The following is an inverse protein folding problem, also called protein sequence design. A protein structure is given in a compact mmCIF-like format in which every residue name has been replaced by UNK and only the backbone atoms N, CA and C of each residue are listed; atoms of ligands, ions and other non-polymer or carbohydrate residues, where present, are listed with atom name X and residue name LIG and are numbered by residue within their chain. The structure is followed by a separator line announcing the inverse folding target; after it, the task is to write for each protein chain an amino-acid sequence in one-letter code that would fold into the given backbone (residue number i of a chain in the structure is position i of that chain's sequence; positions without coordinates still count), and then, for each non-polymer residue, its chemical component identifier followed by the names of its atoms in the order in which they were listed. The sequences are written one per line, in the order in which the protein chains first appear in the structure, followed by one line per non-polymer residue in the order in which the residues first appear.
data_IF_062354950632
#
_entry.id   IF_062354950632
#
_cell.length_a   1.000
_cell.length_b   1.000
_cell.length_c   1.000
_cell.angle_alpha   90.00
_cell.angle_beta   90.00
_cell.angle_gamma   90.00
#
_symmetry.space_group_name_H-M   'P 1'
#
loop_
_entity.id
_entity.type
_entity.pdbx_description
1 polymer ?
2 non-polymer ?
3 non-polymer ?
4 non-polymer ?
5 non-polymer ?
6 water ?
#
# COMPACT_ATOMS: atom_id res chain seq x y z
N UNK A 52 24.44 -18.05 -3.49
CA UNK A 52 23.69 -17.52 -4.67
C UNK A 52 22.39 -18.32 -4.90
N UNK A 53 21.49 -18.26 -3.92
CA UNK A 53 20.20 -18.96 -4.00
C UNK A 53 19.17 -18.33 -3.05
N UNK A 54 17.99 -18.01 -3.58
CA UNK A 54 16.92 -17.36 -2.80
C UNK A 54 15.53 -17.94 -3.10
N UNK A 55 14.65 -17.87 -2.10
CA UNK A 55 13.27 -18.36 -2.19
C UNK A 55 12.28 -17.19 -2.14
N UNK A 56 11.57 -16.95 -3.23
CA UNK A 56 10.55 -15.90 -3.33
C UNK A 56 9.17 -16.48 -3.04
N UNK A 57 8.73 -16.37 -1.78
CA UNK A 57 7.40 -16.83 -1.37
C UNK A 57 6.35 -15.82 -1.84
N UNK A 58 5.37 -16.30 -2.62
CA UNK A 58 4.37 -15.43 -3.26
C UNK A 58 4.81 -15.06 -4.66
N UNK A 59 3.84 -14.76 -5.52
CA UNK A 59 4.10 -14.46 -6.94
C UNK A 59 3.12 -13.42 -7.49
N UNK A 60 3.42 -12.94 -8.70
CA UNK A 60 2.56 -12.00 -9.41
C UNK A 60 2.72 -10.55 -8.98
N UNK A 61 2.83 -9.65 -9.95
CA UNK A 61 2.81 -8.19 -9.74
C UNK A 61 4.05 -7.65 -9.00
N UNK A 62 4.14 -7.92 -7.69
CA UNK A 62 5.26 -7.45 -6.86
C UNK A 62 6.53 -8.29 -7.13
N UNK A 63 6.34 -9.57 -7.43
CA UNK A 63 7.46 -10.48 -7.70
C UNK A 63 8.21 -10.18 -8.99
N UNK A 64 7.49 -9.76 -10.04
CA UNK A 64 8.10 -9.54 -11.37
C UNK A 64 9.34 -8.60 -11.36
N UNK A 65 9.24 -7.40 -10.76
CA UNK A 65 10.43 -6.55 -10.65
C UNK A 65 11.52 -7.10 -9.70
N UNK A 66 11.11 -7.87 -8.70
CA UNK A 66 12.05 -8.53 -7.78
C UNK A 66 12.87 -9.59 -8.51
N UNK A 67 12.20 -10.42 -9.32
CA UNK A 67 12.89 -11.43 -10.14
C UNK A 67 13.77 -10.82 -11.22
N UNK A 68 13.26 -9.76 -11.86
CA UNK A 68 13.99 -9.07 -12.94
C UNK A 68 15.26 -8.39 -12.43
N UNK A 69 15.17 -7.74 -11.26
CA UNK A 69 16.32 -7.05 -10.67
C UNK A 69 17.41 -8.03 -10.20
N UNK A 70 16.99 -9.10 -9.52
CA UNK A 70 17.93 -10.11 -9.02
C UNK A 70 18.61 -10.92 -10.13
N UNK A 71 17.90 -11.15 -11.24
CA UNK A 71 18.42 -11.97 -12.35
C UNK A 71 19.23 -11.19 -13.41
N UNK A 72 19.67 -9.98 -13.10
CA UNK A 72 20.49 -9.17 -14.02
C UNK A 72 21.91 -9.70 -14.15
N UNK A 73 22.54 -9.99 -13.00
CA UNK A 73 23.92 -10.47 -12.97
C UNK A 73 24.05 -11.89 -13.52
N UNK A 74 23.16 -12.79 -13.09
CA UNK A 74 23.12 -14.18 -13.55
C UNK A 74 23.53 -15.19 -12.50
N UNK A 75 24.48 -14.84 -11.65
CA UNK A 75 25.00 -15.74 -10.61
C UNK A 75 24.09 -15.82 -9.38
N UNK A 76 22.90 -16.39 -9.57
CA UNK A 76 21.89 -16.53 -8.51
C UNK A 76 20.75 -17.45 -8.98
N UNK A 77 20.39 -18.42 -8.16
CA UNK A 77 19.33 -19.38 -8.46
C UNK A 77 18.01 -18.95 -7.81
N UNK A 78 17.05 -18.53 -8.64
CA UNK A 78 15.76 -18.05 -8.15
C UNK A 78 14.81 -19.24 -7.95
N UNK A 79 14.38 -19.46 -6.70
CA UNK A 79 13.33 -20.41 -6.37
C UNK A 79 12.06 -19.60 -6.05
N UNK A 80 10.90 -20.14 -6.42
CA UNK A 80 9.62 -19.45 -6.22
C UNK A 80 8.57 -20.40 -5.61
N UNK A 81 8.11 -20.08 -4.41
CA UNK A 81 7.00 -20.79 -3.76
C UNK A 81 5.71 -19.99 -3.91
N UNK A 82 4.61 -20.68 -4.19
CA UNK A 82 3.32 -20.00 -4.41
C UNK A 82 2.11 -20.93 -4.24
N UNK A 83 1.00 -20.34 -3.81
CA UNK A 83 -0.29 -21.04 -3.70
C UNK A 83 -1.02 -21.08 -5.05
N UNK A 84 -0.87 -20.02 -5.85
CA UNK A 84 -1.54 -19.91 -7.15
C UNK A 84 -0.84 -20.78 -8.18
N UNK A 85 -1.56 -21.75 -8.76
CA UNK A 85 -1.00 -22.69 -9.72
C UNK A 85 -0.81 -22.08 -11.11
N UNK A 86 -1.82 -21.35 -11.58
CA UNK A 86 -1.76 -20.69 -12.89
C UNK A 86 -0.81 -19.50 -12.96
N UNK A 87 -0.64 -18.80 -11.84
CA UNK A 87 0.18 -17.58 -11.77
C UNK A 87 1.67 -17.87 -11.85
N UNK A 88 2.13 -18.86 -11.10
CA UNK A 88 3.55 -19.27 -11.09
C UNK A 88 4.01 -19.86 -12.43
N UNK A 89 3.10 -20.51 -13.15
CA UNK A 89 3.38 -21.03 -14.50
C UNK A 89 3.58 -19.89 -15.51
N UNK A 90 2.73 -18.86 -15.42
CA UNK A 90 2.85 -17.66 -16.25
C UNK A 90 4.12 -16.85 -15.91
N UNK A 91 4.43 -16.76 -14.62
CA UNK A 91 5.66 -16.11 -14.15
C UNK A 91 6.92 -16.89 -14.56
N UNK A 92 6.83 -18.21 -14.57
CA UNK A 92 7.92 -19.07 -15.03
C UNK A 92 8.30 -18.91 -16.49
N UNK A 93 7.32 -18.54 -17.32
CA UNK A 93 7.55 -18.28 -18.75
C UNK A 93 8.47 -17.08 -18.99
N UNK A 94 8.29 -16.02 -18.20
CA UNK A 94 9.06 -14.78 -18.36
C UNK A 94 10.47 -14.88 -17.80
N UNK A 95 10.60 -15.33 -16.56
CA UNK A 95 11.88 -15.38 -15.84
C UNK A 95 12.29 -16.81 -15.50
N UNK A 96 13.59 -17.09 -15.60
CA UNK A 96 14.14 -18.42 -15.29
C UNK A 96 14.12 -18.72 -13.78
N UNK A 97 13.24 -19.64 -13.38
CA UNK A 97 13.00 -19.98 -11.97
C UNK A 97 12.84 -21.49 -11.75
N UNK A 98 12.70 -21.88 -10.49
CA UNK A 98 12.31 -23.24 -10.09
C UNK A 98 10.90 -23.21 -9.49
N UNK A 99 9.87 -23.58 -10.29
CA UNK A 99 8.49 -23.58 -9.76
C UNK A 99 8.25 -24.61 -8.63
N UNK A 100 7.67 -24.13 -7.53
CA UNK A 100 7.27 -24.98 -6.41
C UNK A 100 5.87 -24.56 -5.95
N UNK A 101 4.94 -25.52 -5.91
CA UNK A 101 3.57 -25.28 -5.45
C UNK A 101 3.43 -25.71 -4.00
N UNK A 102 3.05 -24.78 -3.12
CA UNK A 102 2.84 -25.09 -1.71
C UNK A 102 1.98 -24.06 -0.97
N UNK A 103 1.13 -24.56 -0.07
CA UNK A 103 0.48 -23.73 0.94
C UNK A 103 1.44 -23.61 2.11
N UNK A 104 1.52 -22.40 2.70
CA UNK A 104 2.50 -22.11 3.74
C UNK A 104 2.07 -22.73 5.08
N UNK A 105 0.77 -22.70 5.36
CA UNK A 105 0.23 -23.19 6.63
C UNK A 105 0.11 -24.71 6.67
N UNK A 106 -0.47 -25.28 5.61
CA UNK A 106 -0.70 -26.72 5.53
C UNK A 106 0.60 -27.52 5.37
N UNK A 107 1.46 -27.09 4.45
CA UNK A 107 2.71 -27.80 4.13
C UNK A 107 3.91 -27.12 4.80
N UNK A 108 3.86 -27.02 6.12
CA UNK A 108 4.92 -26.40 6.92
C UNK A 108 6.17 -27.27 7.04
N UNK A 109 6.03 -28.59 6.82
CA UNK A 109 7.15 -29.53 6.91
C UNK A 109 8.17 -29.33 5.79
N UNK A 110 7.69 -29.25 4.55
CA UNK A 110 8.56 -29.05 3.39
C UNK A 110 9.17 -27.64 3.32
N UNK A 111 8.50 -26.67 3.95
CA UNK A 111 9.01 -25.29 4.04
C UNK A 111 10.35 -25.24 4.79
N UNK A 112 10.42 -25.93 5.94
CA UNK A 112 11.64 -26.02 6.73
C UNK A 112 12.84 -26.60 5.99
N UNK A 113 12.59 -27.61 5.16
CA UNK A 113 13.65 -28.24 4.36
C UNK A 113 14.05 -27.37 3.15
N UNK A 114 13.06 -26.73 2.53
CA UNK A 114 13.30 -25.85 1.38
C UNK A 114 14.00 -24.55 1.77
N UNK A 115 13.57 -23.94 2.88
CA UNK A 115 14.19 -22.71 3.41
C UNK A 115 15.65 -22.93 3.84
N UNK A 116 15.95 -24.11 4.39
CA UNK A 116 17.31 -24.46 4.79
C UNK A 116 18.29 -24.54 3.62
N UNK A 117 17.80 -24.88 2.43
CA UNK A 117 18.62 -24.94 1.21
C UNK A 117 19.05 -23.58 0.65
N UNK A 118 18.37 -22.50 1.06
CA UNK A 118 18.58 -21.16 0.49
C UNK A 118 19.50 -20.28 1.34
N UNK A 119 19.90 -19.15 0.75
CA UNK A 119 20.67 -18.09 1.42
C UNK A 119 19.78 -16.97 1.95
N UNK A 120 18.61 -16.76 1.35
CA UNK A 120 17.69 -15.68 1.73
C UNK A 120 16.27 -15.97 1.28
N UNK A 121 15.30 -15.74 2.17
CA UNK A 121 13.87 -15.89 1.85
C UNK A 121 13.23 -14.51 1.64
N UNK A 122 12.76 -14.25 0.42
CA UNK A 122 12.03 -13.00 0.11
C UNK A 122 10.52 -13.26 0.21
N UNK A 123 9.92 -12.88 1.33
CA UNK A 123 8.49 -13.07 1.55
C UNK A 123 7.67 -11.95 0.89
N UNK A 124 6.86 -12.31 -0.11
CA UNK A 124 5.91 -11.39 -0.75
C UNK A 124 4.47 -11.85 -0.52
N UNK A 125 4.20 -12.37 0.68
CA UNK A 125 2.88 -12.90 1.06
C UNK A 125 2.11 -11.84 1.87
N UNK A 126 0.82 -12.09 2.17
CA UNK A 126 0.11 -11.26 3.14
C UNK A 126 0.77 -11.27 4.51
N UNK A 127 0.73 -10.12 5.21
CA UNK A 127 1.55 -9.92 6.41
C UNK A 127 1.19 -10.75 7.66
N UNK A 128 0.00 -11.35 7.66
CA UNK A 128 -0.39 -12.30 8.71
C UNK A 128 0.46 -13.59 8.72
N UNK A 129 1.01 -13.97 7.55
CA UNK A 129 1.78 -15.21 7.39
C UNK A 129 3.29 -15.11 7.69
N UNK A 130 3.78 -13.94 8.12
CA UNK A 130 5.23 -13.76 8.40
C UNK A 130 5.77 -14.53 9.61
N UNK A 131 4.98 -14.65 10.70
CA UNK A 131 5.37 -15.54 11.80
C UNK A 131 5.66 -17.00 11.41
N UNK A 132 4.98 -17.51 10.37
CA UNK A 132 5.24 -18.85 9.85
C UNK A 132 6.59 -18.94 9.12
N UNK A 133 6.88 -17.95 8.28
CA UNK A 133 8.14 -17.89 7.53
C UNK A 133 9.31 -17.52 8.45
N UNK A 134 9.06 -16.65 9.41
CA UNK A 134 10.05 -16.29 10.43
C UNK A 134 10.40 -17.47 11.34
N UNK A 135 9.38 -18.26 11.69
CA UNK A 135 9.58 -19.51 12.47
C UNK A 135 10.50 -20.51 11.75
N UNK A 136 10.39 -20.57 10.42
CA UNK A 136 11.29 -21.39 9.60
C UNK A 136 12.69 -20.78 9.52
N UNK A 137 12.76 -19.47 9.31
CA UNK A 137 14.04 -18.77 9.11
C UNK A 137 14.91 -18.69 10.37
N UNK A 138 14.29 -18.51 11.54
CA UNK A 138 15.03 -18.52 12.82
C UNK A 138 15.61 -19.89 13.19
N UNK A 139 14.91 -20.97 12.82
CA UNK A 139 15.37 -22.34 13.11
C UNK A 139 16.64 -22.67 12.33
N UNK A 140 16.62 -22.41 11.03
CA UNK A 140 17.80 -22.59 10.17
C UNK A 140 18.71 -21.36 10.24
N UNK A 141 19.88 -21.47 9.60
CA UNK A 141 20.81 -20.36 9.48
C UNK A 141 20.57 -19.64 8.15
N UNK A 142 19.59 -18.74 8.14
CA UNK A 142 19.16 -18.06 6.92
C UNK A 142 18.49 -16.70 7.19
N UNK A 143 18.76 -15.74 6.30
CA UNK A 143 18.20 -14.38 6.40
C UNK A 143 16.84 -14.27 5.73
N UNK A 144 16.17 -13.14 5.94
CA UNK A 144 14.82 -12.89 5.40
C UNK A 144 14.64 -11.41 5.03
N UNK A 145 13.77 -11.15 4.06
CA UNK A 145 13.29 -9.79 3.77
C UNK A 145 11.77 -9.80 3.54
N UNK A 146 11.11 -8.74 4.00
CA UNK A 146 9.66 -8.63 4.05
C UNK A 146 9.20 -7.31 3.42
N UNK A 147 8.16 -7.37 2.60
CA UNK A 147 7.62 -6.19 1.94
C UNK A 147 6.70 -5.38 2.86
N UNK A 148 5.70 -6.04 3.42
CA UNK A 148 4.67 -5.37 4.22
C UNK A 148 5.12 -5.05 5.67
N UNK A 149 4.19 -4.65 6.53
CA UNK A 149 4.50 -4.23 7.91
C UNK A 149 5.12 -5.35 8.76
N UNK A 150 5.89 -4.95 9.77
CA UNK A 150 6.33 -5.85 10.83
C UNK A 150 5.21 -5.83 11.88
N UNK A 151 4.46 -6.92 11.96
CA UNK A 151 3.33 -7.02 12.89
C UNK A 151 3.79 -7.21 14.34
N UNK A 152 2.88 -6.99 15.32
CA UNK A 152 3.17 -7.34 16.71
C UNK A 152 3.58 -8.80 16.93
N UNK A 153 2.96 -9.72 16.17
CA UNK A 153 3.31 -11.14 16.22
C UNK A 153 4.76 -11.41 15.80
N UNK A 154 5.21 -10.75 14.73
CA UNK A 154 6.59 -10.86 14.27
C UNK A 154 7.58 -10.17 15.21
N UNK A 155 7.15 -9.10 15.87
CA UNK A 155 7.96 -8.38 16.86
C UNK A 155 8.31 -9.23 18.10
N UNK A 156 7.45 -10.19 18.44
CA UNK A 156 7.72 -11.14 19.54
C UNK A 156 8.93 -12.05 19.29
N UNK A 157 9.20 -12.36 18.02
CA UNK A 157 10.32 -13.23 17.64
C UNK A 157 11.71 -12.56 17.72
N UNK A 158 11.77 -11.24 17.89
CA UNK A 158 13.03 -10.49 17.92
C UNK A 158 14.11 -11.07 18.85
N UNK A 159 13.69 -11.63 19.99
CA UNK A 159 14.60 -12.33 20.90
C UNK A 159 15.20 -13.58 20.24
N UNK A 160 14.34 -14.38 19.63
CA UNK A 160 14.77 -15.59 18.91
C UNK A 160 15.59 -15.29 17.65
N UNK A 161 15.27 -14.17 16.98
CA UNK A 161 15.95 -13.78 15.73
C UNK A 161 17.40 -13.35 16.00
N UNK A 162 17.62 -12.57 17.07
CA UNK A 162 18.97 -12.12 17.44
C UNK A 162 19.86 -13.26 17.96
N UNK A 163 19.29 -14.19 18.70
CA UNK A 163 20.03 -15.36 19.21
C UNK A 163 20.54 -16.27 18.08
N UNK A 164 19.75 -16.41 17.01
CA UNK A 164 20.14 -17.22 15.85
C UNK A 164 21.28 -16.62 15.02
N UNK A 165 21.48 -15.30 15.13
CA UNK A 165 22.57 -14.61 14.42
C UNK A 165 22.25 -14.41 12.95
N UNK A 166 21.07 -13.83 12.69
CA UNK A 166 20.58 -13.59 11.33
C UNK A 166 19.98 -12.19 11.20
N UNK A 167 19.74 -11.77 9.96
CA UNK A 167 19.19 -10.45 9.65
C UNK A 167 17.81 -10.59 8.99
N UNK A 168 16.81 -9.91 9.56
CA UNK A 168 15.46 -9.87 9.01
C UNK A 168 15.04 -8.41 8.84
N UNK A 169 14.92 -7.96 7.59
CA UNK A 169 14.55 -6.59 7.26
C UNK A 169 13.09 -6.54 6.81
N UNK A 170 12.25 -5.85 7.59
CA UNK A 170 10.84 -5.62 7.24
C UNK A 170 10.60 -4.20 6.79
N UNK A 171 9.32 -3.87 6.59
CA UNK A 171 8.87 -2.51 6.25
C UNK A 171 9.56 -1.96 4.99
N UNK A 172 9.62 -2.76 3.93
CA UNK A 172 10.31 -2.40 2.68
C UNK A 172 9.34 -2.28 1.51
N UNK A 173 9.49 -1.23 0.70
CA UNK A 173 8.60 -0.96 -0.43
C UNK A 173 8.28 0.51 -0.54
N UNK A 174 7.07 0.83 -1.02
CA UNK A 174 6.60 2.21 -1.15
C UNK A 174 6.17 2.78 0.20
N UNK A 175 5.10 2.21 0.76
CA UNK A 175 4.46 2.73 1.96
C UNK A 175 3.75 1.58 2.72
N UNK A 176 4.39 0.96 3.72
CA UNK A 176 5.68 1.37 4.30
C UNK A 176 6.90 1.04 3.44
N UNK A 177 7.99 1.77 3.67
CA UNK A 177 9.27 1.56 2.99
C UNK A 177 9.97 2.87 2.64
N UNK A 178 9.67 3.40 1.45
CA UNK A 178 10.26 4.66 0.99
C UNK A 178 9.90 5.85 1.90
N UNK A 179 8.72 5.80 2.53
CA UNK A 179 8.36 6.78 3.57
C UNK A 179 9.31 6.77 4.77
N UNK A 180 9.76 5.59 5.17
CA UNK A 180 10.74 5.47 6.26
C UNK A 180 12.11 6.00 5.80
N UNK A 181 12.48 5.67 4.57
CA UNK A 181 13.80 6.02 4.02
C UNK A 181 13.97 7.51 3.79
N UNK A 182 12.99 8.14 3.14
CA UNK A 182 13.00 9.59 2.91
C UNK A 182 12.89 10.39 4.22
N UNK A 183 12.09 9.88 5.16
CA UNK A 183 11.95 10.52 6.47
C UNK A 183 13.25 10.51 7.26
N UNK A 184 13.84 9.31 7.42
CA UNK A 184 15.08 9.16 8.19
C UNK A 184 16.30 9.81 7.52
N UNK A 185 16.30 9.94 6.20
CA UNK A 185 17.35 10.69 5.50
C UNK A 185 17.34 12.17 5.94
N UNK A 186 16.15 12.77 5.96
CA UNK A 186 15.98 14.16 6.38
C UNK A 186 16.19 14.35 7.88
N UNK A 187 15.71 13.39 8.68
CA UNK A 187 15.85 13.46 10.14
C UNK A 187 17.31 13.32 10.58
N UNK A 188 18.06 12.41 9.95
CA UNK A 188 19.50 12.27 10.20
C UNK A 188 20.27 13.52 9.78
N UNK A 189 19.94 14.08 8.60
CA UNK A 189 20.52 15.35 8.13
C UNK A 189 20.28 16.52 9.10
N UNK A 190 19.12 16.52 9.76
CA UNK A 190 18.81 17.51 10.80
C UNK A 190 19.62 17.27 12.07
N UNK A 191 19.75 16.00 12.48
CA UNK A 191 20.55 15.63 13.66
C UNK A 191 22.07 15.83 13.46
N UNK A 192 22.54 15.75 12.21
CA UNK A 192 23.94 16.06 11.88
C UNK A 192 24.34 17.50 12.24
N UNK A 193 23.40 18.44 12.14
CA UNK A 193 23.64 19.87 12.48
C UNK A 193 22.92 20.30 13.77
N UNK A 194 22.68 19.35 14.68
CA UNK A 194 22.04 19.63 15.97
C UNK A 194 20.56 20.03 15.97
N UNK A 195 19.89 19.88 14.83
CA UNK A 195 18.51 20.35 14.68
C UNK A 195 17.50 19.27 15.07
N UNK A 196 16.32 19.71 15.55
CA UNK A 196 15.24 18.81 15.98
C UNK A 196 14.01 18.97 15.08
N UNK A 197 13.18 17.92 15.04
CA UNK A 197 11.98 17.89 14.22
C UNK A 197 10.78 18.41 15.03
N UNK A 198 10.17 19.49 14.55
CA UNK A 198 8.97 20.08 15.16
C UNK A 198 7.68 19.56 14.52
N UNK A 199 7.67 19.41 13.20
CA UNK A 199 6.52 18.88 12.48
C UNK A 199 6.94 17.90 11.38
N UNK A 200 6.11 16.88 11.15
CA UNK A 200 6.28 15.91 10.07
C UNK A 200 4.92 15.61 9.44
N UNK A 201 4.70 16.14 8.24
CA UNK A 201 3.50 15.87 7.45
C UNK A 201 3.94 15.12 6.20
N UNK A 202 3.28 14.01 5.90
CA UNK A 202 3.66 13.15 4.77
C UNK A 202 2.45 12.50 4.10
N UNK A 203 2.17 12.92 2.86
CA UNK A 203 1.08 12.37 2.06
C UNK A 203 1.63 11.49 0.93
N UNK A 204 0.98 10.35 0.71
CA UNK A 204 1.39 9.39 -0.33
C UNK A 204 0.15 8.84 -1.03
N UNK A 205 0.29 8.53 -2.32
CA UNK A 205 -0.82 8.00 -3.09
C UNK A 205 -0.41 7.27 -4.35
N UNK A 206 -0.97 6.08 -4.54
CA UNK A 206 -0.90 5.37 -5.82
C UNK A 206 -2.21 5.58 -6.54
N UNK A 207 -2.15 6.06 -7.78
CA UNK A 207 -3.35 6.41 -8.55
C UNK A 207 -3.05 6.44 -10.05
N UNK A 208 -4.09 6.53 -10.90
CA UNK A 208 -3.82 6.57 -12.35
C UNK A 208 -3.10 7.84 -12.78
N UNK A 209 -2.39 7.76 -13.91
CA UNK A 209 -1.85 8.96 -14.55
C UNK A 209 -3.05 9.80 -15.01
N UNK A 210 -2.94 11.15 -14.93
CA UNK A 210 -4.08 12.05 -15.17
C UNK A 210 -4.95 11.73 -16.39
N UNK A 211 -4.33 11.25 -17.47
CA UNK A 211 -5.05 10.86 -18.70
C UNK A 211 -6.08 9.71 -18.51
N UNK A 212 -5.90 8.87 -17.48
CA UNK A 212 -6.84 7.78 -17.18
C UNK A 212 -7.67 8.03 -15.91
N UNK A 213 -7.98 9.30 -15.65
CA UNK A 213 -8.73 9.69 -14.44
C UNK A 213 -10.21 9.99 -14.71
N UNK A 214 -10.68 9.78 -15.95
CA UNK A 214 -12.07 10.11 -16.30
C UNK A 214 -13.03 8.95 -16.05
N UNK A 215 -13.30 8.70 -14.77
CA UNK A 215 -14.36 7.80 -14.32
C UNK A 215 -14.91 8.34 -12.98
N UNK A 216 -16.04 7.79 -12.48
CA UNK A 216 -16.64 8.32 -11.24
C UNK A 216 -15.73 8.34 -9.99
N UNK A 217 -14.86 7.34 -9.84
CA UNK A 217 -13.90 7.31 -8.73
C UNK A 217 -12.57 8.05 -9.02
N UNK A 218 -12.34 8.40 -10.28
CA UNK A 218 -11.03 8.89 -10.76
C UNK A 218 -9.92 7.91 -10.40
N UNK A 219 -10.21 6.62 -10.54
CA UNK A 219 -9.32 5.58 -10.03
C UNK A 219 -9.40 4.28 -10.82
N UNK A 220 -8.32 3.52 -10.77
CA UNK A 220 -8.25 2.16 -11.31
C UNK A 220 -7.51 1.30 -10.30
N UNK A 221 -8.04 0.11 -10.04
CA UNK A 221 -7.53 -0.76 -8.98
C UNK A 221 -6.47 -1.74 -9.49
N UNK A 222 -5.31 -1.75 -8.84
CA UNK A 222 -4.24 -2.71 -9.10
C UNK A 222 -4.54 -4.07 -8.47
N UNK A 223 -5.00 -4.04 -7.21
CA UNK A 223 -5.43 -5.24 -6.48
C UNK A 223 -6.79 -5.00 -5.81
N UNK A 224 -7.29 -5.97 -5.04
CA UNK A 224 -8.62 -5.91 -4.44
C UNK A 224 -8.81 -4.71 -3.50
N UNK A 225 -9.91 -3.92 -3.67
CA UNK A 225 -10.16 -2.75 -2.85
C UNK A 225 -10.86 -2.97 -1.49
N UNK A 226 -10.88 -4.21 -0.98
CA UNK A 226 -11.54 -4.51 0.29
C UNK A 226 -10.89 -3.73 1.45
N UNK A 227 -9.56 -3.60 1.43
CA UNK A 227 -8.83 -2.84 2.44
C UNK A 227 -9.12 -1.35 2.41
N UNK A 228 -8.92 -0.73 1.24
CA UNK A 228 -9.12 0.74 1.09
C UNK A 228 -10.57 1.19 1.32
N UNK A 229 -11.54 0.37 0.90
CA UNK A 229 -12.96 0.63 1.16
C UNK A 229 -13.29 0.56 2.66
N UNK A 230 -12.73 -0.43 3.35
CA UNK A 230 -12.94 -0.59 4.79
C UNK A 230 -12.22 0.50 5.61
N UNK A 231 -11.12 1.04 5.10
CA UNK A 231 -10.41 2.16 5.74
C UNK A 231 -11.23 3.45 5.88
N UNK A 232 -12.21 3.64 4.98
CA UNK A 232 -13.17 4.75 5.11
C UNK A 232 -14.03 4.59 6.36
N UNK A 233 -14.37 3.36 6.72
CA UNK A 233 -15.12 3.07 7.95
C UNK A 233 -14.25 3.22 9.20
N UNK A 234 -12.94 2.98 9.09
CA UNK A 234 -12.02 3.12 10.21
C UNK A 234 -11.75 4.58 10.57
N UNK A 235 -11.29 4.79 11.81
CA UNK A 235 -10.92 6.11 12.30
C UNK A 235 -9.52 6.52 11.82
N UNK A 236 -9.19 7.79 12.06
CA UNK A 236 -7.87 8.34 11.80
C UNK A 236 -7.43 9.20 12.99
N UNK A 237 -6.35 8.79 13.65
CA UNK A 237 -5.75 9.55 14.74
C UNK A 237 -4.44 10.19 14.28
N UNK A 238 -4.21 11.43 14.70
CA UNK A 238 -2.95 12.13 14.44
C UNK A 238 -2.69 13.28 15.43
N UNK A 239 -1.43 13.71 15.49
CA UNK A 239 -1.01 14.79 16.39
C UNK A 239 -0.91 16.10 15.60
N UNK A 240 -1.44 17.19 16.18
CA UNK A 240 -1.40 18.52 15.55
C UNK A 240 -1.30 19.61 16.62
N UNK A 241 -0.15 20.28 16.69
CA UNK A 241 0.11 21.37 17.62
C UNK A 241 -0.03 20.95 19.09
N UNK A 242 0.53 19.79 19.42
CA UNK A 242 0.49 19.24 20.78
C UNK A 242 -0.88 18.74 21.24
N UNK A 243 -1.77 18.45 20.29
CA UNK A 243 -3.14 17.99 20.56
C UNK A 243 -3.45 16.79 19.69
N UNK A 244 -3.87 15.68 20.30
CA UNK A 244 -4.27 14.48 19.57
C UNK A 244 -5.66 14.74 18.96
N UNK A 245 -5.80 14.48 17.67
CA UNK A 245 -7.04 14.70 16.93
C UNK A 245 -7.55 13.35 16.42
N UNK A 246 -8.67 12.90 16.97
CA UNK A 246 -9.35 11.69 16.52
C UNK A 246 -10.42 12.07 15.50
N UNK A 247 -10.36 11.46 14.32
CA UNK A 247 -11.32 11.70 13.24
C UNK A 247 -12.28 10.52 13.17
N UNK A 248 -13.57 10.82 13.01
CA UNK A 248 -14.61 9.80 12.92
C UNK A 248 -14.64 9.22 11.51
N UNK A 249 -14.65 7.89 11.42
CA UNK A 249 -14.83 7.18 10.15
C UNK A 249 -16.29 7.08 9.75
N UNK A 250 -16.52 6.40 8.62
CA UNK A 250 -17.87 6.11 8.14
C UNK A 250 -18.48 7.24 7.33
N UNK A 251 -19.74 7.55 7.62
CA UNK A 251 -20.48 8.63 6.94
C UNK A 251 -19.82 10.01 7.08
N UNK A 252 -19.20 10.27 8.22
CA UNK A 252 -18.61 11.59 8.53
C UNK A 252 -17.16 11.77 8.06
N UNK A 253 -16.53 10.72 7.54
CA UNK A 253 -15.12 10.77 7.12
C UNK A 253 -14.85 11.74 5.96
N UNK A 254 -15.88 12.00 5.14
CA UNK A 254 -15.80 13.00 4.07
C UNK A 254 -15.46 14.41 4.55
N UNK A 255 -15.89 14.75 5.77
CA UNK A 255 -15.61 16.06 6.38
C UNK A 255 -14.12 16.31 6.65
N UNK A 256 -13.36 15.24 6.84
CA UNK A 256 -11.90 15.33 7.03
C UNK A 256 -11.08 15.43 5.74
N UNK A 257 -11.74 15.35 4.57
CA UNK A 257 -11.04 15.42 3.28
C UNK A 257 -10.70 16.88 2.97
N UNK A 258 -9.48 17.10 2.50
CA UNK A 258 -8.95 18.44 2.24
C UNK A 258 -8.34 18.54 0.84
N UNK A 259 -8.25 19.75 0.32
CA UNK A 259 -7.65 20.02 -0.99
C UNK A 259 -6.14 20.08 -0.86
N UNK A 260 -5.43 19.30 -1.69
CA UNK A 260 -3.97 19.24 -1.70
C UNK A 260 -3.46 19.98 -2.94
N UNK A 261 -2.95 21.19 -2.74
CA UNK A 261 -2.64 22.12 -3.85
C UNK A 261 -1.14 22.31 -4.14
N UNK A 262 -0.29 21.43 -3.62
CA UNK A 262 1.17 21.53 -3.84
C UNK A 262 1.60 21.43 -5.32
N UNK A 263 0.81 20.73 -6.15
CA UNK A 263 0.93 20.78 -7.60
C UNK A 263 -0.33 21.41 -8.18
N UNK A 264 -0.28 22.71 -8.56
CA UNK A 264 -1.44 23.39 -9.16
C UNK A 264 -2.07 22.69 -10.36
N UNK A 265 -1.23 22.06 -11.20
CA UNK A 265 -1.71 21.30 -12.35
C UNK A 265 -2.43 19.99 -12.02
N UNK A 266 -2.14 19.42 -10.84
CA UNK A 266 -2.73 18.15 -10.41
C UNK A 266 -3.88 18.40 -9.44
N UNK A 267 -5.07 17.89 -9.76
CA UNK A 267 -6.28 18.13 -8.99
C UNK A 267 -6.46 17.07 -7.89
N UNK A 268 -5.74 17.25 -6.79
CA UNK A 268 -5.65 16.25 -5.72
C UNK A 268 -6.51 16.57 -4.50
N UNK A 269 -6.97 15.51 -3.83
CA UNK A 269 -7.53 15.58 -2.48
C UNK A 269 -6.69 14.71 -1.55
N UNK A 270 -6.82 14.96 -0.26
CA UNK A 270 -6.09 14.22 0.76
C UNK A 270 -6.94 13.96 1.99
N UNK A 271 -6.57 12.92 2.73
CA UNK A 271 -7.22 12.58 3.99
C UNK A 271 -6.24 11.81 4.88
N UNK A 272 -6.43 11.85 6.22
CA UNK A 272 -5.44 11.23 7.10
C UNK A 272 -5.53 9.70 7.16
N UNK A 273 -4.40 9.05 7.43
CA UNK A 273 -4.30 7.59 7.56
C UNK A 273 -4.82 7.10 8.90
N UNK A 274 -4.94 5.79 9.01
CA UNK A 274 -5.24 5.15 10.28
C UNK A 274 -3.98 5.19 11.15
N UNK A 275 -3.94 6.17 12.05
CA UNK A 275 -2.88 6.34 13.07
C UNK A 275 -1.57 6.91 12.53
N UNK A 276 -1.28 8.16 12.90
CA UNK A 276 0.00 8.83 12.63
C UNK A 276 0.85 9.10 13.88
N UNK A 277 0.32 8.79 15.06
CA UNK A 277 1.03 9.05 16.33
C UNK A 277 2.18 8.06 16.60
N UNK A 278 2.14 6.89 15.96
CA UNK A 278 3.17 5.86 16.16
C UNK A 278 4.57 6.21 15.63
N UNK A 279 4.67 7.17 14.71
CA UNK A 279 5.95 7.55 14.10
C UNK A 279 6.91 8.31 15.04
N UNK A 280 6.42 8.81 16.17
CA UNK A 280 7.27 9.43 17.19
C UNK A 280 8.29 8.43 17.75
N UNK A 281 7.81 7.25 18.17
CA UNK A 281 8.67 6.19 18.69
C UNK A 281 9.53 5.54 17.60
N UNK A 282 9.00 5.44 16.39
CA UNK A 282 9.69 4.75 15.28
C UNK A 282 10.87 5.59 14.79
N UNK A 283 10.65 6.87 14.51
CA UNK A 283 11.70 7.78 14.05
C UNK A 283 12.48 8.49 15.18
N UNK A 284 11.94 8.49 16.39
CA UNK A 284 12.57 9.19 17.51
C UNK A 284 12.38 10.70 17.39
N UNK A 285 11.12 11.12 17.29
CA UNK A 285 10.76 12.53 17.15
C UNK A 285 9.57 12.90 18.06
N UNK A 286 9.63 12.44 19.30
CA UNK A 286 8.56 12.68 20.29
C UNK A 286 8.42 14.15 20.71
N UNK A 287 9.46 14.96 20.48
CA UNK A 287 9.39 16.42 20.69
C UNK A 287 8.53 17.15 19.65
N UNK A 288 8.27 16.51 18.50
CA UNK A 288 7.49 17.12 17.42
C UNK A 288 6.04 17.40 17.83
N UNK A 289 5.61 18.64 17.64
CA UNK A 289 4.23 19.05 17.95
C UNK A 289 3.19 18.61 16.90
N UNK A 290 3.64 18.20 15.71
CA UNK A 290 2.73 17.77 14.63
C UNK A 290 3.26 16.51 13.93
N UNK A 291 2.42 15.46 13.91
CA UNK A 291 2.69 14.22 13.19
C UNK A 291 1.43 13.86 12.41
N UNK A 292 1.49 13.97 11.08
CA UNK A 292 0.35 13.70 10.21
C UNK A 292 0.76 12.88 8.99
N UNK A 293 0.07 11.76 8.78
CA UNK A 293 0.30 10.90 7.62
C UNK A 293 -1.04 10.67 6.93
N UNK A 294 -1.05 10.82 5.61
CA UNK A 294 -2.28 10.76 4.83
C UNK A 294 -2.14 10.09 3.47
N UNK A 295 -3.27 9.93 2.79
CA UNK A 295 -3.35 9.27 1.49
C UNK A 295 -3.88 10.25 0.46
N UNK A 296 -3.34 10.17 -0.77
CA UNK A 296 -3.72 11.08 -1.86
C UNK A 296 -4.58 10.38 -2.90
N UNK A 297 -5.63 11.08 -3.34
CA UNK A 297 -6.49 10.65 -4.44
C UNK A 297 -6.83 11.88 -5.28
N UNK A 298 -7.42 11.68 -6.45
CA UNK A 298 -7.95 12.80 -7.24
C UNK A 298 -9.27 13.27 -6.62
N UNK A 299 -9.60 14.54 -6.83
CA UNK A 299 -10.83 15.12 -6.26
C UNK A 299 -12.08 14.43 -6.79
N UNK A 300 -13.00 14.11 -5.88
CA UNK A 300 -14.22 13.37 -6.19
C UNK A 300 -14.24 11.93 -5.71
N UNK A 301 -13.07 11.38 -5.33
CA UNK A 301 -12.96 9.96 -4.94
C UNK A 301 -13.73 9.65 -3.65
N UNK A 302 -13.42 10.38 -2.59
CA UNK A 302 -14.06 10.15 -1.28
C UNK A 302 -15.57 10.48 -1.28
N UNK A 303 -15.97 11.44 -2.10
CA UNK A 303 -17.41 11.76 -2.26
C UNK A 303 -18.18 10.63 -2.97
N UNK A 304 -17.52 9.93 -3.89
CA UNK A 304 -18.11 8.77 -4.56
C UNK A 304 -18.24 7.57 -3.60
N UNK A 305 -17.21 7.33 -2.80
CA UNK A 305 -17.25 6.30 -1.74
C UNK A 305 -18.27 6.63 -0.65
N UNK A 306 -18.40 7.92 -0.32
CA UNK A 306 -19.44 8.41 0.59
C UNK A 306 -20.86 8.04 0.09
N UNK A 307 -21.04 8.07 -1.23
CA UNK A 307 -22.26 7.56 -1.86
C UNK A 307 -22.51 6.09 -1.56
N UNK A 308 -21.46 5.27 -1.69
CA UNK A 308 -21.56 3.83 -1.38
C UNK A 308 -21.86 3.57 0.11
N UNK A 309 -21.38 4.44 0.99
CA UNK A 309 -21.67 4.35 2.43
C UNK A 309 -23.15 4.64 2.73
N UNK A 310 -23.69 5.70 2.12
CA UNK A 310 -25.11 6.05 2.25
C UNK A 310 -26.06 4.93 1.80
N UNK A 311 -25.73 4.28 0.69
CA UNK A 311 -26.56 3.18 0.14
C UNK A 311 -26.51 1.88 0.93
N UNK A 312 -25.52 1.71 1.80
CA UNK A 312 -25.38 0.51 2.63
C UNK A 312 -24.59 -0.61 1.96
N UNK A 313 -23.61 -0.24 1.12
CA UNK A 313 -22.78 -1.20 0.38
C UNK A 313 -21.49 -1.57 1.12
N UNK A 314 -21.02 -0.71 2.02
CA UNK A 314 -19.75 -0.93 2.73
C UNK A 314 -20.03 -1.62 4.07
N UNK A 315 -20.25 -2.93 4.00
CA UNK A 315 -20.40 -3.77 5.20
C UNK A 315 -20.20 -5.26 4.89
N UNK A 316 -19.93 -6.04 5.93
CA UNK A 316 -19.63 -7.47 5.81
C UNK A 316 -20.83 -8.41 6.04
N UNK A 317 -22.05 -7.88 5.88
CA UNK A 317 -23.27 -8.71 5.94
C UNK A 317 -23.35 -9.59 4.70
N UNK A 318 -23.96 -10.76 4.84
CA UNK A 318 -24.08 -11.72 3.73
C UNK A 318 -25.10 -11.27 2.69
N UNK A 319 -25.01 -11.85 1.51
CA UNK A 319 -25.91 -11.52 0.39
C UNK A 319 -27.33 -12.07 0.65
N UNK A 320 -28.37 -11.46 0.02
CA UNK A 320 -29.73 -11.99 0.18
C UNK A 320 -29.95 -13.38 -0.42
N UNK A 325 -35.32 -16.51 -5.66
CA UNK A 325 -34.85 -17.76 -5.09
C UNK A 325 -34.21 -18.65 -6.15
N UNK A 326 -34.93 -18.88 -7.25
CA UNK A 326 -34.47 -19.72 -8.36
C UNK A 326 -34.10 -18.87 -9.59
N UNK A 327 -33.31 -17.83 -9.37
CA UNK A 327 -32.87 -16.92 -10.44
C UNK A 327 -31.70 -16.06 -9.94
N UNK A 328 -30.67 -15.81 -10.80
CA UNK A 328 -29.44 -15.22 -10.26
C UNK A 328 -29.57 -13.75 -9.85
N UNK A 329 -28.94 -13.39 -8.74
CA UNK A 329 -29.06 -12.05 -8.16
C UNK A 329 -28.31 -11.01 -8.99
N UNK A 330 -29.05 -10.02 -9.51
CA UNK A 330 -28.48 -8.91 -10.26
C UNK A 330 -28.30 -7.68 -9.37
N UNK A 331 -27.54 -6.71 -9.86
CA UNK A 331 -27.23 -5.49 -9.10
C UNK A 331 -28.46 -4.61 -8.82
N UNK A 332 -29.40 -4.55 -9.77
CA UNK A 332 -30.68 -3.86 -9.55
C UNK A 332 -31.46 -4.48 -8.39
N UNK A 333 -31.47 -5.81 -8.34
CA UNK A 333 -32.19 -6.55 -7.29
C UNK A 333 -31.56 -6.39 -5.91
N UNK A 334 -30.22 -6.31 -5.86
CA UNK A 334 -29.49 -6.08 -4.61
C UNK A 334 -29.75 -4.68 -4.05
N UNK A 335 -29.74 -3.67 -4.91
CA UNK A 335 -30.03 -2.28 -4.49
C UNK A 335 -31.50 -2.07 -4.12
N UNK A 336 -32.41 -2.84 -4.73
CA UNK A 336 -33.82 -2.86 -4.30
C UNK A 336 -33.97 -3.39 -2.87
N UNK A 337 -33.18 -4.40 -2.53
CA UNK A 337 -33.12 -4.95 -1.16
C UNK A 337 -32.67 -3.89 -0.15
N UNK A 338 -31.61 -3.16 -0.50
CA UNK A 338 -31.00 -2.17 0.40
C UNK A 338 -31.91 -0.95 0.64
N UNK A 339 -32.44 -0.38 -0.43
CA UNK A 339 -33.41 0.75 -0.32
C UNK A 339 -34.79 0.32 0.20
N UNK A 340 -35.09 -0.98 0.13
CA UNK A 340 -36.30 -1.55 0.74
C UNK A 340 -37.53 -1.47 -0.14
N UNK A 341 -37.39 -1.93 -1.38
CA UNK A 341 -38.50 -2.01 -2.34
C UNK A 341 -38.51 -3.38 -3.02
N UNK A 342 -39.56 -3.63 -3.80
CA UNK A 342 -39.68 -4.88 -4.57
C UNK A 342 -38.65 -4.89 -5.71
N UNK A 343 -38.03 -6.06 -5.98
CA UNK A 343 -37.16 -6.17 -7.17
C UNK A 343 -37.90 -6.02 -8.51
N UNK A 344 -38.15 -4.78 -8.92
CA UNK A 344 -38.81 -4.47 -10.20
C UNK A 344 -38.69 -2.99 -10.59
N UNK A 345 -38.64 -2.74 -11.90
CA UNK A 345 -38.64 -1.39 -12.50
C UNK A 345 -37.37 -0.57 -12.22
N UNK A 346 -36.59 -0.31 -13.27
CA UNK A 346 -35.30 0.40 -13.15
C UNK A 346 -35.47 1.89 -12.82
N UNK A 347 -36.45 2.54 -13.45
CA UNK A 347 -36.75 3.95 -13.16
C UNK A 347 -37.30 4.17 -11.74
N UNK A 348 -37.89 3.13 -11.15
CA UNK A 348 -38.41 3.19 -9.78
C UNK A 348 -37.30 3.16 -8.73
N UNK A 349 -36.33 2.25 -8.89
CA UNK A 349 -35.17 2.17 -7.97
C UNK A 349 -34.26 3.41 -8.07
N UNK A 350 -34.22 4.05 -9.24
CA UNK A 350 -33.54 5.33 -9.44
C UNK A 350 -34.07 6.40 -8.48
N UNK A 351 -35.39 6.45 -8.33
CA UNK A 351 -36.05 7.37 -7.39
C UNK A 351 -35.78 7.00 -5.92
N UNK A 352 -35.74 5.70 -5.63
CA UNK A 352 -35.42 5.21 -4.28
C UNK A 352 -33.95 5.46 -3.91
N UNK A 353 -33.04 5.24 -4.86
CA UNK A 353 -31.61 5.41 -4.64
C UNK A 353 -31.21 6.88 -4.45
N UNK A 354 -31.69 7.76 -5.34
CA UNK A 354 -31.39 9.20 -5.26
C UNK A 354 -31.95 9.85 -3.98
N UNK A 355 -33.08 9.34 -3.50
CA UNK A 355 -33.67 9.76 -2.23
C UNK A 355 -32.78 9.35 -1.05
N UNK A 356 -32.27 8.12 -1.10
CA UNK A 356 -31.36 7.61 -0.07
C UNK A 356 -29.98 8.28 -0.09
N UNK A 357 -29.49 8.64 -1.29
CA UNK A 357 -28.20 9.33 -1.43
C UNK A 357 -28.34 10.84 -1.22
N UNK A 358 -28.62 11.24 0.02
CA UNK A 358 -28.80 12.65 0.40
C UNK A 358 -29.98 13.33 -0.32
N UNK A 359 -30.12 14.64 -0.10
CA UNK A 359 -31.15 15.42 -0.77
C UNK A 359 -30.84 15.69 -2.22
N UNK A 360 -31.01 14.67 -3.06
CA UNK A 360 -30.84 14.79 -4.51
C UNK A 360 -29.40 14.95 -4.96
N UNK A 361 -28.54 14.02 -4.54
CA UNK A 361 -27.14 14.00 -4.99
C UNK A 361 -27.04 13.24 -6.32
N UNK A 362 -27.20 13.98 -7.42
CA UNK A 362 -27.17 13.41 -8.77
C UNK A 362 -25.80 12.85 -9.16
N UNK A 363 -24.73 13.46 -8.66
CA UNK A 363 -23.36 13.01 -8.90
C UNK A 363 -23.16 11.57 -8.41
N UNK A 364 -23.61 11.29 -7.18
CA UNK A 364 -23.51 9.96 -6.58
C UNK A 364 -24.45 8.95 -7.25
N UNK A 365 -25.62 9.42 -7.70
CA UNK A 365 -26.55 8.60 -8.49
C UNK A 365 -25.93 8.18 -9.82
N UNK A 366 -25.32 9.15 -10.52
CA UNK A 366 -24.63 8.88 -11.79
C UNK A 366 -23.43 7.96 -11.64
N UNK A 367 -22.70 8.10 -10.54
CA UNK A 367 -21.58 7.21 -10.21
C UNK A 367 -22.02 5.74 -10.09
N UNK A 368 -23.14 5.52 -9.40
CA UNK A 368 -23.72 4.19 -9.27
C UNK A 368 -24.30 3.67 -10.59
N UNK A 369 -24.91 4.58 -11.36
CA UNK A 369 -25.44 4.26 -12.69
C UNK A 369 -24.34 3.85 -13.66
N UNK A 370 -23.25 4.62 -13.68
CA UNK A 370 -22.09 4.38 -14.57
C UNK A 370 -21.42 3.01 -14.31
N UNK A 371 -21.28 2.64 -13.04
CA UNK A 371 -20.67 1.37 -12.66
C UNK A 371 -21.58 0.15 -12.87
N UNK A 372 -22.88 0.39 -13.08
CA UNK A 372 -23.85 -0.67 -13.34
C UNK A 372 -24.48 -1.25 -12.09
N UNK A 373 -24.54 -0.46 -11.02
CA UNK A 373 -25.12 -0.90 -9.75
C UNK A 373 -26.66 -0.89 -9.77
N UNK A 374 -27.26 -0.17 -10.72
CA UNK A 374 -28.71 -0.18 -10.94
C UNK A 374 -29.14 -1.08 -12.13
N UNK A 375 -28.18 -1.76 -12.76
CA UNK A 375 -28.43 -2.54 -13.97
C UNK A 375 -28.69 -4.02 -13.69
N UNK A 376 -28.84 -4.79 -14.78
CA UNK A 376 -29.20 -6.20 -14.71
C UNK A 376 -28.00 -7.18 -14.81
N UNK A 377 -26.78 -6.67 -14.60
CA UNK A 377 -25.59 -7.52 -14.52
C UNK A 377 -25.60 -8.31 -13.20
N UNK A 378 -25.05 -9.51 -13.23
CA UNK A 378 -25.07 -10.40 -12.07
C UNK A 378 -24.08 -9.94 -10.99
N UNK A 379 -24.48 -10.09 -9.74
CA UNK A 379 -23.60 -9.81 -8.60
C UNK A 379 -22.64 -10.99 -8.49
N UNK A 380 -21.30 -10.73 -8.43
CA UNK A 380 -20.35 -11.83 -8.25
C UNK A 380 -20.57 -12.62 -6.97
N UNK A 381 -20.23 -13.91 -7.00
CA UNK A 381 -20.35 -14.79 -5.83
C UNK A 381 -19.32 -14.34 -4.79
N UNK A 382 -19.78 -14.09 -3.56
CA UNK A 382 -18.93 -13.52 -2.52
C UNK A 382 -19.47 -13.74 -1.12
N UNK A 383 -18.59 -13.60 -0.13
CA UNK A 383 -18.94 -13.79 1.28
C UNK A 383 -19.79 -12.64 1.85
N UNK A 384 -19.73 -11.46 1.24
CA UNK A 384 -20.46 -10.29 1.72
C UNK A 384 -20.79 -9.29 0.60
N UNK A 385 -21.47 -8.21 0.96
CA UNK A 385 -21.84 -7.15 0.01
C UNK A 385 -20.60 -6.32 -0.37
N UNK A 386 -19.75 -6.01 0.61
CA UNK A 386 -18.49 -5.29 0.40
C UNK A 386 -17.54 -6.06 -0.53
N UNK A 387 -17.43 -7.37 -0.30
CA UNK A 387 -16.62 -8.25 -1.14
C UNK A 387 -17.19 -8.35 -2.56
N UNK A 388 -18.52 -8.32 -2.67
CA UNK A 388 -19.21 -8.31 -3.97
C UNK A 388 -18.98 -7.00 -4.72
N UNK A 389 -19.05 -5.88 -4.01
CA UNK A 389 -18.72 -4.56 -4.58
C UNK A 389 -17.27 -4.50 -5.06
N UNK A 390 -16.36 -4.99 -4.22
CA UNK A 390 -14.93 -4.99 -4.53
C UNK A 390 -14.60 -5.77 -5.80
N UNK A 391 -15.23 -6.94 -5.97
CA UNK A 391 -15.08 -7.74 -7.20
C UNK A 391 -15.62 -7.02 -8.45
N UNK A 392 -16.72 -6.28 -8.29
CA UNK A 392 -17.32 -5.53 -9.39
C UNK A 392 -16.50 -4.30 -9.78
N UNK A 393 -15.94 -3.61 -8.77
CA UNK A 393 -15.06 -2.45 -9.02
C UNK A 393 -13.76 -2.84 -9.71
N UNK A 394 -13.20 -4.00 -9.33
CA UNK A 394 -12.03 -4.58 -10.01
C UNK A 394 -12.35 -4.88 -11.49
N UNK A 395 -13.55 -5.41 -11.74
CA UNK A 395 -14.01 -5.71 -13.10
C UNK A 395 -14.11 -4.45 -13.95
N UNK A 396 -14.77 -3.42 -13.43
CA UNK A 396 -15.05 -2.18 -14.18
C UNK A 396 -13.90 -1.17 -14.23
N UNK A 397 -13.07 -1.12 -13.19
CA UNK A 397 -12.00 -0.12 -13.07
C UNK A 397 -10.62 -0.75 -12.81
N UNK A 398 -10.03 -1.31 -13.86
CA UNK A 398 -8.68 -1.88 -13.82
C UNK A 398 -7.81 -1.28 -14.92
N UNK A 399 -6.50 -1.46 -14.78
CA UNK A 399 -5.55 -0.97 -15.76
C UNK A 399 -5.47 -1.91 -16.96
N UNK A 400 -5.74 -1.38 -18.15
CA UNK A 400 -5.45 -2.07 -19.40
C UNK A 400 -3.94 -2.14 -19.65
N UNK A 401 -3.52 -2.93 -20.65
CA UNK A 401 -2.08 -3.17 -20.89
C UNK A 401 -1.22 -1.92 -21.17
N UNK A 402 -1.79 -0.94 -21.89
CA UNK A 402 -1.06 0.29 -22.25
C UNK A 402 -1.45 1.53 -21.43
N UNK A 403 -1.96 1.32 -20.20
CA UNK A 403 -2.44 2.42 -19.34
C UNK A 403 -1.48 2.66 -18.17
N UNK A 404 -0.96 3.88 -18.07
CA UNK A 404 -0.01 4.26 -17.02
C UNK A 404 -0.68 4.46 -15.67
N UNK A 405 0.02 4.06 -14.61
CA UNK A 405 -0.33 4.42 -13.23
C UNK A 405 0.64 5.52 -12.76
N UNK A 406 0.46 5.96 -11.52
CA UNK A 406 1.29 7.03 -10.95
C UNK A 406 1.46 6.85 -9.45
N UNK A 407 2.66 7.16 -8.96
CA UNK A 407 2.96 7.21 -7.53
C UNK A 407 3.34 8.65 -7.21
N UNK A 408 2.54 9.31 -6.37
CA UNK A 408 2.87 10.65 -5.87
C UNK A 408 3.12 10.54 -4.37
N UNK A 409 4.13 11.28 -3.92
CA UNK A 409 4.51 11.28 -2.50
C UNK A 409 5.15 12.63 -2.14
N UNK A 410 4.63 13.23 -1.07
CA UNK A 410 4.95 14.60 -0.68
C UNK A 410 5.17 14.66 0.82
N UNK A 411 6.40 14.99 1.23
CA UNK A 411 6.75 15.17 2.64
C UNK A 411 6.98 16.65 2.95
N UNK A 412 6.83 17.00 4.23
CA UNK A 412 7.02 18.36 4.72
C UNK A 412 7.53 18.33 6.15
N UNK A 413 8.73 18.86 6.38
CA UNK A 413 9.37 18.87 7.70
C UNK A 413 9.52 20.29 8.21
N UNK A 414 9.19 20.50 9.49
CA UNK A 414 9.55 21.70 10.23
C UNK A 414 10.72 21.37 11.11
N UNK A 415 11.90 21.90 10.76
CA UNK A 415 13.15 21.57 11.46
C UNK A 415 13.67 22.81 12.21
N UNK A 416 13.76 22.70 13.53
CA UNK A 416 14.28 23.75 14.40
C UNK A 416 15.78 23.56 14.59
N UNK A 417 16.57 24.49 14.05
CA UNK A 417 18.03 24.46 14.20
C UNK A 417 18.46 25.04 15.57
N UNK A 418 19.70 24.73 16.02
CA UNK A 418 20.21 25.29 17.30
C UNK A 418 20.30 26.82 17.33
N UNK A 419 20.53 27.43 16.16
CA UNK A 419 20.46 28.87 15.97
C UNK A 419 19.16 29.50 16.50
N UNK A 420 18.04 28.83 16.23
CA UNK A 420 16.71 29.31 16.62
C UNK A 420 15.73 29.35 15.46
N UNK A 421 16.23 29.51 14.23
CA UNK A 421 15.39 29.57 13.03
C UNK A 421 14.76 28.22 12.66
N UNK A 422 13.69 28.30 11.85
CA UNK A 422 12.92 27.15 11.42
C UNK A 422 13.17 26.89 9.93
N UNK A 423 13.64 25.69 9.60
CA UNK A 423 13.76 25.24 8.21
C UNK A 423 12.49 24.48 7.83
N UNK A 424 11.81 24.96 6.79
CA UNK A 424 10.68 24.25 6.20
C UNK A 424 11.17 23.49 4.97
N UNK A 425 11.46 22.20 5.16
CA UNK A 425 11.96 21.32 4.10
C UNK A 425 10.81 20.54 3.49
N UNK A 426 10.82 20.41 2.15
CA UNK A 426 9.82 19.63 1.42
C UNK A 426 10.51 18.62 0.49
N UNK A 427 9.88 17.46 0.30
CA UNK A 427 10.37 16.42 -0.62
C UNK A 427 9.23 16.02 -1.56
N UNK A 428 9.53 16.01 -2.86
CA UNK A 428 8.60 15.54 -3.90
C UNK A 428 9.15 14.27 -4.52
N UNK A 429 8.34 13.23 -4.59
CA UNK A 429 8.66 11.99 -5.30
C UNK A 429 7.49 11.64 -6.21
N UNK A 430 7.71 11.70 -7.52
CA UNK A 430 6.69 11.37 -8.51
C UNK A 430 7.27 10.43 -9.56
N UNK A 431 6.56 9.32 -9.81
CA UNK A 431 6.96 8.31 -10.78
C UNK A 431 5.76 7.81 -11.58
N UNK A 432 5.99 7.54 -12.86
CA UNK A 432 4.96 7.01 -13.76
C UNK A 432 5.34 5.61 -14.23
N UNK A 433 4.32 4.84 -14.59
CA UNK A 433 4.54 3.49 -15.12
C UNK A 433 5.08 3.52 -16.53
N UNK A 434 5.92 2.54 -16.86
CA UNK A 434 6.49 2.41 -18.20
C UNK A 434 5.53 1.58 -19.06
N UNK A 435 5.42 1.94 -20.34
CA UNK A 435 4.46 1.32 -21.25
C UNK A 435 4.81 -0.15 -21.49
N UNK A 436 6.02 -0.40 -22.00
CA UNK A 436 6.55 -1.75 -22.18
C UNK A 436 7.53 -2.05 -21.05
N UNK A 437 6.99 -2.03 -19.83
CA UNK A 437 7.80 -2.22 -18.62
C UNK A 437 6.95 -2.32 -17.37
N UNK A 438 7.55 -2.05 -16.23
CA UNK A 438 6.87 -2.16 -14.94
C UNK A 438 6.04 -0.92 -14.62
N UNK A 439 4.98 -1.12 -13.85
CA UNK A 439 4.16 -0.03 -13.33
C UNK A 439 4.91 0.69 -12.20
N UNK A 440 4.53 1.95 -11.96
CA UNK A 440 5.11 2.75 -10.88
C UNK A 440 4.89 2.12 -9.50
N UNK A 441 3.73 1.48 -9.32
CA UNK A 441 3.43 0.74 -8.09
C UNK A 441 4.37 -0.45 -7.91
N UNK A 442 4.53 -1.24 -8.97
CA UNK A 442 5.41 -2.42 -8.95
C UNK A 442 6.86 -2.06 -8.66
N UNK A 443 7.35 -0.99 -9.30
CA UNK A 443 8.73 -0.52 -9.10
C UNK A 443 8.97 -0.01 -7.68
N UNK A 444 8.06 0.84 -7.19
CA UNK A 444 8.21 1.44 -5.85
C UNK A 444 8.02 0.44 -4.71
N UNK A 445 7.17 -0.56 -4.91
CA UNK A 445 6.97 -1.65 -3.93
C UNK A 445 8.06 -2.72 -4.05
N UNK A 446 8.37 -3.11 -5.28
CA UNK A 446 9.27 -4.23 -5.54
C UNK A 446 10.75 -3.96 -5.33
N UNK A 447 11.25 -2.85 -5.88
CA UNK A 447 12.68 -2.57 -5.93
C UNK A 447 13.36 -2.38 -4.56
N UNK A 448 12.70 -1.71 -3.59
CA UNK A 448 13.32 -1.58 -2.26
C UNK A 448 13.55 -2.93 -1.56
N UNK A 449 12.57 -3.83 -1.66
CA UNK A 449 12.71 -5.19 -1.14
C UNK A 449 13.77 -5.98 -1.90
N UNK A 450 13.80 -5.82 -3.23
CA UNK A 450 14.78 -6.49 -4.09
C UNK A 450 16.21 -5.99 -3.89
N UNK A 451 16.35 -4.67 -3.70
CA UNK A 451 17.66 -4.06 -3.46
C UNK A 451 18.22 -4.42 -2.09
N UNK A 452 17.37 -4.37 -1.07
CA UNK A 452 17.72 -4.81 0.29
C UNK A 452 18.14 -6.29 0.33
N UNK A 453 17.49 -7.11 -0.48
CA UNK A 453 17.84 -8.52 -0.64
C UNK A 453 19.23 -8.71 -1.23
N UNK A 454 19.53 -7.96 -2.29
CA UNK A 454 20.87 -7.98 -2.93
C UNK A 454 21.97 -7.50 -1.99
N UNK A 455 21.67 -6.49 -1.17
CA UNK A 455 22.62 -5.97 -0.18
C UNK A 455 22.97 -6.99 0.91
N UNK A 456 22.01 -7.82 1.30
CA UNK A 456 22.24 -8.90 2.27
C UNK A 456 23.09 -10.03 1.68
N UNK A 457 22.83 -10.39 0.42
CA UNK A 457 23.62 -11.42 -0.28
C UNK A 457 25.06 -10.98 -0.53
N UNK A 458 25.23 -9.72 -0.95
CA UNK A 458 26.57 -9.13 -1.15
C UNK A 458 27.32 -8.87 0.15
N UNK A 459 26.60 -8.75 1.27
CA UNK A 459 27.20 -8.57 2.59
C UNK A 459 27.53 -7.13 2.90
N UNK A 460 26.65 -6.22 2.49
CA UNK A 460 26.82 -4.78 2.73
C UNK A 460 26.16 -4.36 4.05
N UNK A 461 25.01 -4.94 4.36
CA UNK A 461 24.32 -4.69 5.63
C UNK A 461 24.94 -5.59 6.71
N UNK A 462 25.78 -4.98 7.56
CA UNK A 462 26.44 -5.68 8.66
C UNK A 462 25.60 -5.93 9.91
N UNK A 463 24.55 -5.12 10.11
CA UNK A 463 23.69 -5.24 11.29
C UNK A 463 22.87 -6.53 11.28
N UNK A 464 22.52 -7.01 12.48
CA UNK A 464 21.76 -8.25 12.67
C UNK A 464 20.52 -8.02 13.52
N UNK A 465 19.55 -8.94 13.40
CA UNK A 465 18.30 -8.90 14.16
C UNK A 465 17.10 -8.50 13.31
N UNK A 466 16.00 -8.17 13.99
CA UNK A 466 14.77 -7.68 13.34
C UNK A 466 14.83 -6.17 13.25
N UNK A 467 14.51 -5.62 12.08
CA UNK A 467 14.61 -4.18 11.84
C UNK A 467 13.85 -3.71 10.59
N UNK A 468 13.64 -2.40 10.51
CA UNK A 468 13.16 -1.75 9.29
C UNK A 468 14.32 -1.15 8.51
N UNK A 469 14.03 -0.27 7.53
CA UNK A 469 15.08 0.40 6.74
C UNK A 469 15.43 1.80 7.28
N UNK A 470 15.62 1.90 8.59
CA UNK A 470 15.76 3.18 9.29
C UNK A 470 17.19 3.70 9.32
N UNK A 471 18.17 2.78 9.36
CA UNK A 471 19.59 3.14 9.40
C UNK A 471 20.10 3.58 8.03
N UNK A 472 21.09 4.48 8.04
CA UNK A 472 21.75 4.98 6.81
C UNK A 472 22.40 3.87 5.99
N UNK A 473 22.87 2.84 6.69
CA UNK A 473 23.36 1.59 6.09
C UNK A 473 22.40 0.99 5.06
N UNK A 474 21.09 1.06 5.35
CA UNK A 474 20.05 0.49 4.48
C UNK A 474 19.49 1.53 3.50
N UNK A 475 19.01 2.67 4.01
CA UNK A 475 18.31 3.66 3.17
C UNK A 475 19.21 4.42 2.19
N UNK A 476 20.48 4.64 2.56
CA UNK A 476 21.42 5.37 1.71
C UNK A 476 21.67 4.72 0.36
N UNK A 477 22.13 3.46 0.34
CA UNK A 477 22.31 2.72 -0.92
C UNK A 477 21.03 2.50 -1.74
N UNK A 478 19.89 2.29 -1.07
CA UNK A 478 18.61 2.06 -1.78
C UNK A 478 18.14 3.34 -2.49
N UNK A 479 18.07 4.45 -1.77
CA UNK A 479 17.69 5.75 -2.36
C UNK A 479 18.60 6.17 -3.52
N UNK A 480 19.89 5.86 -3.40
CA UNK A 480 20.86 6.10 -4.48
C UNK A 480 20.57 5.24 -5.72
N UNK A 481 20.27 3.95 -5.50
CA UNK A 481 20.08 2.98 -6.59
C UNK A 481 18.72 3.07 -7.31
N UNK A 482 17.66 3.46 -6.59
CA UNK A 482 16.34 3.67 -7.24
C UNK A 482 16.30 4.86 -8.23
N UNK A 483 17.27 5.77 -8.13
CA UNK A 483 17.43 6.84 -9.12
C UNK A 483 17.74 6.28 -10.52
N UNK A 484 18.59 5.27 -10.58
CA UNK A 484 18.91 4.58 -11.84
C UNK A 484 17.71 3.84 -12.46
N UNK A 485 16.81 3.38 -11.60
CA UNK A 485 15.59 2.66 -12.03
C UNK A 485 14.44 3.59 -12.46
N UNK A 486 14.62 4.91 -12.35
CA UNK A 486 13.61 5.90 -12.76
C UNK A 486 12.70 6.38 -11.65
N UNK A 487 13.14 6.27 -10.40
CA UNK A 487 12.41 6.79 -9.24
C UNK A 487 13.24 7.92 -8.65
N UNK A 488 12.88 9.15 -9.04
CA UNK A 488 13.63 10.35 -8.68
C UNK A 488 12.83 11.16 -7.66
N UNK A 489 13.52 11.67 -6.65
CA UNK A 489 12.92 12.60 -5.68
C UNK A 489 13.76 13.87 -5.58
N UNK A 490 13.07 15.01 -5.59
CA UNK A 490 13.72 16.32 -5.44
C UNK A 490 13.46 16.88 -4.04
N UNK A 491 14.26 17.88 -3.68
CA UNK A 491 14.22 18.47 -2.34
C UNK A 491 14.32 20.00 -2.44
N UNK A 492 13.71 20.67 -1.49
CA UNK A 492 13.76 22.14 -1.41
C UNK A 492 13.49 22.57 0.03
N UNK A 493 14.15 23.64 0.47
CA UNK A 493 13.95 24.18 1.82
C UNK A 493 14.14 25.69 1.89
N UNK A 494 13.39 26.31 2.80
CA UNK A 494 13.44 27.76 3.04
C UNK A 494 13.54 28.03 4.55
N UNK A 495 14.28 29.07 4.91
CA UNK A 495 14.50 29.44 6.31
C UNK A 495 13.51 30.55 6.69
N UNK A 496 12.98 30.46 7.92
CA UNK A 496 11.99 31.41 8.44
C UNK A 496 12.45 31.94 9.80
N UNK A 497 12.88 33.23 9.86
CA UNK A 497 13.33 33.82 11.12
C UNK A 497 12.18 34.39 11.95
#
# INVERSE_FOLDING_TARGET
MGHHHHHHSSGVDLGTENLYFQSMALPDKYKYIQTLRESRERAQSLSMGTRRKVLVLGSGYISEPVLEYLSRDGNIEITVGSDMKNQIEQLGKKYNINPVSMDICKQEEKLGFLVAKQDLVISLLPYVLHPLVAKACITNKVNMVTASYITPALKELEKSVEDAGITIIGELGLDPGLDHMLAMESIDKAKEVGATIESYISYCGGLPAPEHSNNPLRYKFSWSPVGVLMNVMQSATYLLDGKVVNVAGGISFLDAVTSMDFFPGLNLEGYPNRDSTKYAEIYGISSAHTLLRGTLRYKGYMKALNGFVKLGLINREALPAFRPEANPLTWKQLLCDLVGISPSSEHDVLKEAVLKKLGGDNTQLEAAEWLGLLGDEQVPQAESILDALSKHLVMKLSYGPEEKDMIVMRDSFGIRHPSGHLEHKTIDLVAYGDINGFSAMAKTVGLPTAMAAKMLLDGEIGAKGLMGPFSKEIYGPILERIKAEGIIYTTQSTIKP
#
